data_IF_260179181110
#
_entry.id   IF_260179181110
#
_cell.length_a   1.000
_cell.length_b   1.000
_cell.length_c   1.000
_cell.angle_alpha   90.00
_cell.angle_beta   90.00
_cell.angle_gamma   90.00
#
_symmetry.space_group_name_H-M   'P 1'
#
loop_
_entity.id
_entity.type
_entity.pdbx_description
1 polymer ?
#
# COMPACT_ATOMS: atom_id res chain seq x y z
N UNK A 1 -1.03 -0.86 -21.61
CA UNK A 1 -0.28 0.35 -21.33
C UNK A 1 -1.98 1.61 -20.44
N UNK A 2 -2.76 1.29 -20.67
CA UNK A 2 -3.85 2.13 -20.42
C UNK A 2 -4.43 2.02 -19.05
N UNK A 3 -3.84 0.76 -18.26
CA UNK A 3 -4.49 0.86 -17.04
C UNK A 3 -3.38 1.76 -16.08
N UNK A 4 -2.11 1.94 -16.10
CA UNK A 4 -1.12 2.63 -14.86
C UNK A 4 -1.91 3.93 -15.30
N UNK A 5 -2.00 4.62 -16.23
CA UNK A 5 -2.27 5.78 -16.80
C UNK A 5 -3.60 6.79 -15.76
N UNK A 6 -4.76 5.46 -15.18
CA UNK A 6 -5.15 6.31 -14.51
C UNK A 6 -5.87 5.82 -13.37
N UNK A 7 -4.50 5.28 -12.77
CA UNK A 7 -4.39 4.36 -11.38
C UNK A 7 -4.28 5.86 -10.48
N UNK A 8 -2.88 6.88 -11.06
CA UNK A 8 -2.57 7.50 -10.72
C UNK A 8 -3.97 8.73 -10.52
N UNK A 9 -4.39 8.80 -10.92
CA UNK A 9 -6.21 9.73 -10.97
C UNK A 9 -7.21 9.44 -10.08
N UNK A 10 -6.91 8.19 -9.67
CA UNK A 10 -8.34 7.04 -8.40
C UNK A 10 -7.25 7.07 -7.23
N UNK A 11 -5.60 7.52 -7.21
CA UNK A 11 -5.09 7.39 -6.00
C UNK A 11 -5.94 8.72 -5.38
N UNK A 12 -5.62 9.76 -6.36
CA UNK A 12 -6.00 10.76 -5.51
C UNK A 12 -7.52 11.18 -5.36
N UNK A 13 -8.84 10.52 -6.11
CA UNK A 13 -10.13 10.76 -6.05
C UNK A 13 -10.23 9.34 -6.46
N UNK A 14 -10.42 8.18 -4.82
CA UNK A 14 -11.13 6.69 -5.27
C UNK A 14 -12.58 6.71 -5.09
N UNK A 15 -13.00 8.18 -5.26
CA UNK A 15 -14.76 8.02 -4.68
C UNK A 15 -15.21 8.41 -6.78
N UNK A 16 -14.17 8.99 -7.40
CA UNK A 16 -14.43 9.53 -9.03
C UNK A 16 -15.31 8.54 -9.28
N UNK A 17 -16.82 9.65 -9.77
CA UNK A 17 -18.05 8.46 -10.19
C UNK A 17 -17.54 8.22 -11.70
N UNK A 18 -17.68 7.01 -12.15
CA UNK A 18 -17.51 6.60 -13.18
C UNK A 18 -18.10 7.05 -14.69
N UNK A 19 -18.98 8.32 -14.45
CA UNK A 19 -19.62 8.47 -15.51
C UNK A 19 -18.87 9.87 -15.63
N UNK A 20 -18.31 10.32 -14.88
CA UNK A 20 -16.56 11.45 -15.38
C UNK A 20 -15.38 10.90 -15.62
N UNK A 21 -15.02 9.67 -15.22
CA UNK A 21 -14.23 9.31 -15.95
C UNK A 21 -14.63 8.64 -17.36
N UNK A 22 -15.40 8.11 -17.69
CA UNK A 22 -15.85 7.69 -18.85
C UNK A 22 -15.56 8.82 -19.84
N UNK A 23 -16.02 10.05 -19.68
CA UNK A 23 -15.86 11.18 -20.05
C UNK A 23 -14.68 11.43 -20.66
N UNK A 24 -14.06 11.48 -19.75
CA UNK A 24 -12.74 11.66 -19.41
C UNK A 24 -11.68 10.89 -20.67
N UNK A 25 -12.03 9.61 -20.10
CA UNK A 25 -11.58 8.40 -20.68
C UNK A 25 -11.89 8.64 -22.44
N UNK A 26 -13.40 8.71 -22.80
CA UNK A 26 -13.43 9.50 -24.37
C UNK A 26 -12.66 10.38 -25.05
N UNK A 27 -12.62 11.43 -24.20
CA UNK A 27 -11.84 12.84 -24.55
C UNK A 27 -10.29 12.57 -24.74
N UNK A 28 -9.85 11.10 -24.41
CA UNK A 28 -8.32 10.90 -24.40
C UNK A 28 -7.93 9.64 -25.37
N UNK A 29 -8.73 9.00 -25.50
CA UNK A 29 -8.60 8.28 -26.98
C UNK A 29 -9.15 8.73 -28.06
N UNK A 30 -10.37 8.93 -27.16
CA UNK A 30 -11.12 9.77 -29.06
C UNK A 30 -11.81 8.31 -29.68
N UNK A 31 -11.93 7.67 -28.63
CA UNK A 31 -12.84 6.33 -28.57
C UNK A 31 -14.18 6.46 -28.02
N UNK A 32 -15.33 5.48 -28.27
CA UNK A 32 -16.54 5.28 -27.65
C UNK A 32 -16.03 4.20 -26.83
N UNK A 33 -16.17 4.70 -25.09
CA UNK A 33 -16.07 3.41 -24.39
C UNK A 33 -17.37 3.17 -23.62
N UNK A 34 -17.78 2.34 -23.25
CA UNK A 34 -19.04 1.70 -22.68
C UNK A 34 -18.92 2.56 -21.18
N UNK A 35 -19.73 2.20 -20.44
CA UNK A 35 -20.25 1.84 -18.98
C UNK A 35 -19.59 1.12 -18.36
N UNK A 36 -20.01 0.03 -18.76
CA UNK A 36 -19.32 -1.46 -18.43
C UNK A 36 -17.95 -1.51 -18.57
N UNK A 37 -17.54 -0.75 -19.38
CA UNK A 37 -15.95 -1.32 -19.71
C UNK A 37 -15.53 0.18 -18.60
N UNK A 38 -15.73 1.33 -18.63
CA UNK A 38 -15.15 2.58 -18.01
C UNK A 38 -15.23 1.97 -16.10
N UNK A 39 -16.58 0.84 -16.03
CA UNK A 39 -17.08 0.18 -14.30
C UNK A 39 -15.67 -0.70 -14.17
N UNK A 40 -15.65 -1.45 -15.14
CA UNK A 40 -14.42 -2.42 -15.07
C UNK A 40 -13.64 -2.49 -15.06
N UNK A 41 -12.44 -0.89 -15.74
CA UNK A 41 -11.48 -0.11 -15.93
C UNK A 41 -11.24 0.74 -14.02
N UNK A 42 -11.95 0.91 -13.50
CA UNK A 42 -12.45 2.00 -12.27
C UNK A 42 -11.96 0.55 -11.58
N UNK A 43 -12.74 -0.44 -11.26
CA UNK A 43 -12.66 -1.45 -10.47
C UNK A 43 -10.90 -1.98 -10.26
N UNK A 44 -10.91 -2.99 -11.64
CA UNK A 44 -9.61 -2.90 -11.91
C UNK A 44 -8.30 -2.13 -11.09
N UNK A 45 -8.37 -0.69 -11.46
CA UNK A 45 -7.32 0.19 -11.08
C UNK A 45 -7.52 0.21 -9.49
N UNK A 46 -8.54 0.06 -8.70
CA UNK A 46 -8.39 0.67 -7.01
C UNK A 46 -8.20 -0.97 -6.62
N UNK A 47 -8.73 -2.15 -6.92
CA UNK A 47 -8.28 -3.15 -6.52
C UNK A 47 -6.37 -3.30 -6.90
N UNK A 48 -5.61 -3.01 -8.05
CA UNK A 48 -4.70 -2.70 -8.35
C UNK A 48 -3.74 -1.82 -7.26
N UNK A 49 -4.51 -0.77 -6.65
CA UNK A 49 -4.05 0.29 -5.96
C UNK A 49 -4.14 -0.11 -4.30
N UNK A 50 -4.73 -0.93 -3.89
CA UNK A 50 -5.09 -1.96 -2.93
C UNK A 50 -3.97 -3.09 -2.59
N UNK A 51 -4.02 -3.67 -3.62
CA UNK A 51 -3.34 -5.11 -3.30
C UNK A 51 -2.02 -4.41 -3.52
N UNK A 52 -1.15 -3.72 -4.37
CA UNK A 52 0.03 -2.63 -3.90
C UNK A 52 0.53 -2.41 -2.68
N UNK A 53 -0.40 -2.21 -1.51
CA UNK A 53 -0.26 -1.76 -0.73
C UNK A 53 -0.43 -2.74 0.14
N UNK A 54 -1.03 -4.01 -0.13
CA UNK A 54 -0.87 -5.27 1.11
C UNK A 54 0.45 -6.05 0.18
N UNK A 55 1.39 -6.02 -0.70
CA UNK A 55 2.28 -6.22 -1.14
C UNK A 55 3.63 -5.62 -0.51
N UNK A 56 3.15 -3.97 -0.73
CA UNK A 56 4.10 -3.20 0.27
C UNK A 56 4.49 -4.01 1.56
N UNK A 57 2.86 -3.79 2.23
CA UNK A 57 2.95 -3.84 4.05
C UNK A 57 3.40 -5.88 4.07
N UNK A 58 3.25 -6.56 3.21
CA UNK A 58 4.63 -8.07 2.61
C UNK A 58 5.54 -7.43 3.72
N UNK A 59 6.50 -6.99 2.91
CA UNK A 59 7.86 -6.82 2.49
C UNK A 59 8.53 -6.19 3.93
N UNK A 60 7.66 -5.72 4.78
CA UNK A 60 8.05 -5.18 6.06
C UNK A 60 8.55 -6.32 6.91
N UNK A 61 7.80 -7.72 6.94
CA UNK A 61 8.04 -8.77 7.04
C UNK A 61 9.19 -9.17 7.51
N UNK A 62 9.84 -9.44 5.82
CA UNK A 62 11.31 -9.84 5.49
C UNK A 62 12.50 -8.60 6.06
N UNK A 63 11.60 -7.57 6.06
CA UNK A 63 12.74 -6.37 6.27
C UNK A 63 12.81 -7.10 7.98
N UNK A 64 11.68 -6.61 8.63
CA UNK A 64 12.31 -6.76 10.43
C UNK A 64 13.05 -8.24 10.75
N UNK A 65 12.90 -9.40 9.68
CA UNK A 65 13.80 -10.73 9.97
C UNK A 65 14.95 -10.19 9.79
N UNK A 66 15.12 -9.18 8.37
CA UNK A 66 16.76 -8.98 8.11
C UNK A 66 17.73 -8.25 9.13
N UNK A 67 16.75 -7.06 9.55
CA UNK A 67 17.46 -6.50 10.67
C UNK A 67 17.79 -6.91 11.97
N UNK A 68 16.69 -7.87 12.27
CA UNK A 68 17.10 -9.35 13.30
C UNK A 68 18.69 -10.19 13.15
N UNK A 69 18.71 -10.32 12.07
CA UNK A 69 19.79 -11.12 11.37
C UNK A 69 21.32 -10.59 11.39
N UNK A 70 20.95 -9.52 10.77
CA UNK A 70 22.14 -8.94 10.59
C UNK A 70 22.72 -7.57 12.20
N UNK A 71 21.49 -7.97 12.84
CA UNK A 71 21.92 -6.64 14.22
C UNK A 71 21.20 -7.75 15.18
N UNK A 72 21.85 -9.07 15.62
CA UNK A 72 21.40 -9.84 16.74
C UNK A 72 21.24 -8.78 18.08
N UNK A 73 21.81 -8.21 18.48
CA UNK A 73 21.38 -7.54 19.65
C UNK A 73 20.55 -6.25 19.56
N UNK A 74 20.31 -5.77 18.27
CA UNK A 74 19.20 -5.05 18.32
C UNK A 74 17.84 -4.89 18.53
N UNK A 75 16.74 -4.41 19.01
CA UNK A 75 15.40 -4.58 19.59
C UNK A 75 14.55 -4.40 18.02
N UNK A 76 13.60 -5.11 17.16
CA UNK A 76 13.16 -5.19 16.69
C UNK A 76 11.69 -5.49 16.36
N UNK A 77 10.93 -4.77 16.33
CA UNK A 77 9.66 -5.51 16.69
C UNK A 77 8.37 -4.57 15.94
N UNK A 78 7.29 -6.03 15.40
CA UNK A 78 6.85 -5.36 14.46
C UNK A 78 5.08 -5.14 15.22
N UNK A 79 4.39 -4.18 15.27
CA UNK A 79 3.33 -4.50 16.15
C UNK A 79 1.71 -4.44 14.72
N UNK A 80 0.94 -5.64 15.24
CA UNK A 80 -0.43 -5.24 14.61
C UNK A 80 -1.33 -4.52 15.24
N UNK A 81 -2.84 -4.08 14.72
CA UNK A 81 -3.68 -3.61 15.37
C UNK A 81 -4.22 -5.10 15.94
N UNK A 82 -4.75 -4.69 16.97
CA UNK A 82 -5.79 -5.97 17.59
C UNK A 82 -7.25 -5.88 17.16
N UNK A 83 -7.69 -6.87 16.42
CA UNK A 83 -9.14 -6.87 16.21
C UNK A 83 -10.29 -6.76 17.52
N UNK A 84 -11.03 -5.74 17.46
CA UNK A 84 -11.76 -6.31 18.87
C UNK A 84 -13.13 -7.35 18.24
N UNK A 85 -13.23 -7.17 17.34
CA UNK A 85 -14.62 -7.89 16.17
C UNK A 85 -14.01 -9.73 15.88
N UNK A 86 -12.93 -10.40 16.62
CA UNK A 86 -12.64 -11.73 15.63
C UNK A 86 -12.29 -11.70 14.33
N UNK A 87 -12.41 -10.63 13.58
CA UNK A 87 -12.10 -10.40 12.59
C UNK A 87 -10.66 -10.83 11.90
N UNK A 88 -10.17 -11.29 10.87
CA UNK A 88 -9.02 -11.42 10.69
C UNK A 88 -8.06 -10.84 9.85
N UNK A 89 -8.43 -9.20 9.53
CA UNK A 89 -7.70 -8.21 9.20
C UNK A 89 -7.05 -7.46 10.37
N UNK A 90 -6.21 -8.29 10.58
CA UNK A 90 -4.66 -7.54 11.80
C UNK A 90 -3.99 -6.40 10.35
N UNK A 91 -4.53 -4.93 11.29
CA UNK A 91 -3.56 -4.14 10.36
C UNK A 91 -2.05 -3.72 10.89
N UNK A 92 -1.78 -3.18 10.63
CA UNK A 92 0.10 -2.75 10.35
C UNK A 92 0.00 -0.94 11.53
N UNK A 93 0.14 -1.61 12.59
CA UNK A 93 0.32 -0.24 13.92
C UNK A 93 1.25 0.35 13.88
N UNK A 94 2.79 -0.62 14.13
CA UNK A 94 3.73 0.08 14.64
C UNK A 94 5.03 -0.63 14.23
N UNK A 95 5.92 -0.42 13.71
CA UNK A 95 7.43 -0.84 13.22
C UNK A 95 8.15 -0.14 14.38
N UNK A 96 9.18 -0.50 15.04
CA UNK A 96 9.70 -0.47 16.44
C UNK A 96 11.29 -0.84 15.88
N UNK A 97 12.38 -0.08 16.12
CA UNK A 97 14.20 -0.24 15.71
C UNK A 97 14.83 0.01 16.75
N UNK A 98 15.29 -0.84 17.95
CA UNK A 98 16.45 0.13 17.75
C UNK A 98 17.69 -0.47 17.71
N UNK A 99 18.56 -0.16 17.36
CA UNK A 99 19.84 -0.34 17.33
C UNK A 99 20.61 -0.23 18.49
N UNK A 100 21.33 -1.60 18.67
CA UNK A 100 22.61 -1.39 19.56
C UNK A 100 23.52 -1.04 19.16
N UNK A 101 23.83 -0.76 18.35
CA UNK A 101 25.03 0.35 17.74
C UNK A 101 25.32 1.76 18.26
N UNK A 102 23.72 1.81 17.96
CA UNK A 102 23.65 3.72 18.58
C UNK A 102 23.22 3.65 19.59
N UNK A 103 22.53 2.67 20.74
CA UNK A 103 22.96 2.95 22.49
C UNK A 103 24.34 2.85 22.32
N UNK A 104 24.94 1.93 22.12
CA UNK A 104 26.77 2.29 22.66
C UNK A 104 27.43 3.06 22.50
N UNK A 105 27.06 3.42 20.77
CA UNK A 105 27.52 5.10 20.72
C UNK A 105 27.21 5.91 21.45
N UNK A 106 26.40 6.30 22.16
CA UNK A 106 25.48 7.45 23.05
C UNK A 106 26.14 6.90 23.94
N UNK A 107 26.31 5.82 24.80
CA UNK A 107 26.58 5.84 25.80
C UNK A 107 28.18 5.77 26.12
N UNK A 108 28.70 5.59 24.97
CA UNK A 108 30.57 5.83 24.64
C UNK A 108 31.16 6.96 24.61
N UNK A 109 30.21 8.09 24.55
CA UNK A 109 30.68 9.50 24.65
C UNK A 109 30.80 10.10 23.20
#
# INVERSE_FOLDING_TARGET
MAVKKYEDSFRTDPNRAVKGFRKDVIKDIRCNVSKYQAYRAKRKALNAIDGAADDQFALLWDYAEELRKSNPRSNVIMMMTDSDDGNVNKKFAKFYVMFDALRVGFLSG
#
